data_IF_773542766335
#
_entry.id   IF_773542766335
#
_cell.length_a   1.000
_cell.length_b   1.000
_cell.length_c   1.000
_cell.angle_alpha   90.00
_cell.angle_beta   90.00
_cell.angle_gamma   90.00
#
_symmetry.space_group_name_H-M   'P 1'
#
loop_
_entity.id
_entity.type
_entity.pdbx_description
1 polymer ?
#
# COMPACT_ATOMS: atom_id res chain seq x y z
N UNK A 1 28.12 11.08 -31.18
CA UNK A 1 28.22 11.76 -29.90
C UNK A 1 28.24 10.94 -28.47
N UNK A 2 29.52 10.72 -28.31
CA UNK A 2 30.24 9.74 -27.55
C UNK A 2 29.47 10.31 -25.97
N UNK A 3 28.79 9.66 -25.31
CA UNK A 3 28.86 10.51 -23.70
C UNK A 3 30.34 9.29 -23.26
N UNK A 4 31.23 10.31 -23.33
CA UNK A 4 32.13 10.26 -21.97
C UNK A 4 32.22 11.07 -21.02
N UNK A 5 30.87 10.95 -19.97
CA UNK A 5 30.75 11.88 -18.93
C UNK A 5 31.97 11.02 -18.25
N UNK A 6 32.80 12.02 -17.55
CA UNK A 6 34.05 11.62 -17.25
C UNK A 6 33.99 10.69 -15.75
N UNK A 7 34.31 10.32 -15.38
CA UNK A 7 34.23 9.11 -14.12
C UNK A 7 34.08 9.72 -13.08
N UNK A 8 35.22 11.13 -13.18
CA UNK A 8 34.66 12.44 -11.98
C UNK A 8 34.01 13.05 -11.97
N UNK A 9 32.91 13.26 -12.89
CA UNK A 9 31.24 13.95 -12.99
C UNK A 9 30.28 12.77 -11.92
N UNK A 10 30.69 11.36 -12.51
CA UNK A 10 29.78 10.29 -12.11
C UNK A 10 30.11 10.16 -10.32
N UNK A 11 31.51 9.98 -10.53
CA UNK A 11 31.94 9.73 -8.51
C UNK A 11 31.72 11.38 -7.61
N UNK A 12 31.76 12.37 -8.20
CA UNK A 12 31.34 13.47 -7.20
C UNK A 12 29.90 13.42 -7.56
N UNK A 13 28.73 12.86 -8.32
CA UNK A 13 27.78 12.54 -7.94
C UNK A 13 27.19 12.00 -6.99
N UNK A 14 28.06 10.84 -6.89
CA UNK A 14 27.53 9.83 -6.14
C UNK A 14 28.44 10.25 -4.43
N UNK A 15 29.15 10.79 -4.66
CA UNK A 15 29.48 11.54 -3.45
C UNK A 15 29.21 12.25 -2.51
N UNK A 16 28.41 13.10 -3.84
CA UNK A 16 27.36 14.26 -3.01
C UNK A 16 25.74 13.58 -2.62
N UNK A 17 25.51 12.05 -2.99
CA UNK A 17 24.57 11.36 -2.64
C UNK A 17 24.74 10.59 -1.42
N UNK A 18 26.39 10.28 -0.89
CA UNK A 18 26.78 9.32 0.05
C UNK A 18 25.81 9.60 1.51
N UNK A 19 25.39 11.11 2.21
CA UNK A 19 25.18 11.38 3.22
C UNK A 19 23.77 11.06 3.17
N UNK A 20 22.86 11.10 2.03
CA UNK A 20 21.21 10.52 1.70
C UNK A 20 21.66 9.04 1.70
N UNK A 21 22.26 8.09 1.43
CA UNK A 21 22.22 6.95 1.59
C UNK A 21 22.79 6.61 2.48
N UNK A 22 23.65 7.25 3.68
CA UNK A 22 24.15 6.54 4.70
C UNK A 22 22.91 6.44 5.63
N UNK A 23 22.10 7.43 5.24
CA UNK A 23 20.74 7.83 5.84
C UNK A 23 19.85 6.96 6.13
N UNK A 24 19.38 6.37 5.08
CA UNK A 24 18.48 5.80 4.52
C UNK A 24 19.10 4.03 4.63
N UNK A 25 20.41 3.96 4.45
CA UNK A 25 20.73 2.61 5.01
C UNK A 25 20.90 2.50 6.50
N UNK A 26 20.82 3.03 7.19
CA UNK A 26 20.54 3.06 8.58
C UNK A 26 19.34 3.28 9.05
N UNK A 27 18.17 3.92 8.42
CA UNK A 27 16.73 3.72 8.20
C UNK A 27 16.29 2.22 8.36
N UNK A 28 17.08 1.93 7.16
CA UNK A 28 16.70 0.53 6.50
C UNK A 28 17.24 -0.54 7.95
N UNK A 29 18.76 -0.47 8.03
CA UNK A 29 18.85 -0.89 9.63
C UNK A 29 18.29 -1.07 10.90
N UNK A 30 17.88 0.02 11.08
CA UNK A 30 16.98 0.40 12.12
C UNK A 30 15.80 -0.43 11.97
N UNK A 31 15.12 -0.33 11.13
CA UNK A 31 13.67 -0.79 10.42
C UNK A 31 14.13 -2.33 10.55
N UNK A 32 14.89 -2.85 10.01
CA UNK A 32 15.16 -4.13 9.96
C UNK A 32 15.18 -5.22 10.95
N UNK A 33 15.45 -4.44 12.57
CA UNK A 33 15.26 -4.69 13.52
C UNK A 33 13.90 -5.34 14.52
N UNK A 34 12.37 -4.58 13.32
CA UNK A 34 11.27 -4.00 13.59
C UNK A 34 10.64 -5.60 12.22
N UNK A 35 10.95 -6.36 12.19
CA UNK A 35 10.35 -7.19 10.96
C UNK A 35 9.45 -8.11 11.72
N UNK A 36 8.52 -7.42 10.95
CA UNK A 36 7.28 -8.64 12.15
C UNK A 36 7.40 -10.54 12.16
N UNK A 37 7.36 -11.15 12.62
CA UNK A 37 7.54 -12.35 12.74
C UNK A 37 6.03 -12.68 12.14
N UNK A 38 6.68 -14.02 11.43
CA UNK A 38 5.94 -14.74 10.36
C UNK A 38 5.02 -14.69 11.65
N UNK A 39 3.45 -14.72 10.66
CA UNK A 39 1.78 -15.36 11.48
C UNK A 39 1.73 -16.19 11.76
N UNK A 40 1.33 -16.86 13.17
CA UNK A 40 1.00 -18.35 13.16
C UNK A 40 -0.50 -18.40 13.09
N UNK A 41 -1.45 -17.28 12.78
CA UNK A 41 -2.69 -17.23 13.33
C UNK A 41 -3.18 -18.28 14.21
N UNK A 42 -2.49 -17.64 15.07
CA UNK A 42 -3.14 -17.93 16.65
C UNK A 42 -4.31 -16.93 17.20
N UNK A 43 -5.07 -17.71 18.21
CA UNK A 43 -6.10 -16.52 18.93
C UNK A 43 -5.08 -15.29 19.22
N UNK A 44 -5.70 -14.34 19.29
CA UNK A 44 -4.89 -12.89 20.21
C UNK A 44 -4.04 -12.37 19.27
N UNK A 45 -3.52 -12.59 18.10
CA UNK A 45 -2.38 -11.86 17.06
C UNK A 45 -3.18 -10.89 16.20
N UNK A 46 -2.49 -9.56 16.46
CA UNK A 46 -2.97 -8.62 15.74
C UNK A 46 -3.00 -8.79 13.94
N UNK A 47 -3.99 -8.37 13.56
CA UNK A 47 -4.03 -7.97 12.30
C UNK A 47 -4.84 -6.06 11.99
N UNK A 48 -3.77 -5.24 11.13
CA UNK A 48 -4.19 -4.29 10.79
C UNK A 48 -4.99 -3.92 9.87
N UNK A 49 -6.14 -3.66 9.74
CA UNK A 49 -7.36 -3.36 8.52
C UNK A 49 -7.77 -1.53 8.87
N UNK A 50 -7.87 -1.26 7.75
CA UNK A 50 -8.05 0.33 7.62
C UNK A 50 -7.40 1.24 9.16
N UNK A 51 -6.32 0.81 9.83
CA UNK A 51 -5.37 1.75 10.67
C UNK A 51 -6.26 1.55 11.76
N UNK A 52 -7.18 0.02 12.11
CA UNK A 52 -7.39 -0.63 13.68
C UNK A 52 -6.80 -1.88 13.36
N UNK A 53 -6.33 -2.33 14.70
CA UNK A 53 -5.56 -3.35 15.18
C UNK A 53 -6.79 -4.42 15.13
N UNK A 54 -7.31 -5.64 14.74
CA UNK A 54 -7.77 -6.14 14.94
C UNK A 54 -7.07 -7.79 15.79
N UNK A 55 -8.01 -8.48 16.94
CA UNK A 55 -7.42 -9.59 16.98
C UNK A 55 -8.36 -10.76 16.60
N UNK A 56 -7.37 -11.93 16.24
CA UNK A 56 -7.53 -13.33 15.56
C UNK A 56 -8.18 -13.93 16.86
N UNK A 57 -9.64 -14.72 16.55
CA UNK A 57 -9.84 -15.53 17.25
C UNK A 57 -9.95 -16.77 16.34
N UNK A 58 -9.97 -17.62 16.56
CA UNK A 58 -9.42 -19.01 16.41
C UNK A 58 -10.48 -19.90 17.14
N UNK A 59 -11.52 -20.62 16.11
CA UNK A 59 -12.63 -21.59 16.81
C UNK A 59 -12.28 -22.59 15.97
N UNK A 60 -12.64 -23.72 16.21
CA UNK A 60 -13.03 -25.33 15.76
C UNK A 60 -14.16 -24.99 14.92
N UNK A 61 -14.40 -25.48 13.61
CA UNK A 61 -15.50 -25.59 12.90
C UNK A 61 -15.79 -26.49 11.93
N UNK A 62 -17.07 -27.14 11.85
CA UNK A 62 -17.25 -28.20 10.36
C UNK A 62 -16.52 -27.52 9.37
N UNK A 63 -16.69 -26.09 8.99
CA UNK A 63 -16.43 -25.34 7.52
C UNK A 63 -15.81 -24.69 7.86
N UNK A 64 -14.39 -23.68 7.17
CA UNK A 64 -13.79 -23.03 7.21
C UNK A 64 -14.89 -21.64 7.02
N UNK A 65 -14.78 -20.61 7.87
CA UNK A 65 -15.69 -19.28 8.00
C UNK A 65 -14.39 -18.17 8.36
N UNK A 66 -15.17 -17.50 7.86
CA UNK A 66 -13.92 -15.88 8.38
C UNK A 66 -14.98 -14.93 8.59
N UNK A 67 -14.83 -13.86 9.31
CA UNK A 67 -15.54 -12.60 9.21
C UNK A 67 -14.99 -11.59 10.17
N UNK A 68 -15.69 -10.28 10.55
CA UNK A 68 -14.65 -9.39 11.38
C UNK A 68 -15.80 -8.68 11.44
N UNK A 69 -15.72 -7.91 13.19
CA UNK A 69 -17.15 -7.32 13.60
C UNK A 69 -16.03 -5.83 13.77
N UNK A 70 -14.88 -5.57 13.47
CA UNK A 70 -14.25 -4.15 14.07
C UNK A 70 -13.34 -4.43 15.36
N UNK A 71 -13.41 -4.98 15.68
CA UNK A 71 -12.70 -5.71 17.03
C UNK A 71 -12.02 -7.15 16.94
N UNK A 72 -12.77 -7.90 15.99
CA UNK A 72 -12.07 -9.19 16.08
C UNK A 72 -12.28 -9.66 14.45
N UNK A 73 -11.14 -10.53 14.05
CA UNK A 73 -11.34 -11.35 13.20
C UNK A 73 -11.68 -13.03 13.60
N UNK A 74 -12.86 -13.34 13.17
CA UNK A 74 -13.86 -14.68 14.23
C UNK A 74 -13.02 -15.86 12.80
N UNK A 75 -11.79 -16.52 12.86
CA UNK A 75 -11.70 -17.94 12.30
C UNK A 75 -11.93 -18.94 12.43
N UNK A 76 -13.10 -19.97 11.58
CA UNK A 76 -13.38 -21.34 11.91
C UNK A 76 -12.68 -21.38 11.00
N UNK A 77 -11.92 -22.70 11.51
CA UNK A 77 -11.30 -24.15 10.91
C UNK A 77 -11.90 -25.41 11.35
N UNK A 78 -11.41 -26.16 10.80
CA UNK A 78 -11.70 -27.86 10.90
C UNK A 78 -10.60 -28.33 11.61
N UNK A 79 -9.69 -27.69 11.70
CA UNK A 79 -7.96 -28.06 12.36
C UNK A 79 -7.80 -27.11 12.54
N UNK A 80 -7.49 -26.72 13.48
CA UNK A 80 -7.00 -26.06 14.73
C UNK A 80 -5.09 -25.91 14.64
N UNK A 81 -4.55 -26.90 14.30
CA UNK A 81 -3.48 -27.07 13.66
C UNK A 81 -2.82 -26.78 12.51
N UNK A 82 -3.83 -26.68 11.41
CA UNK A 82 -3.06 -26.53 10.16
C UNK A 82 -2.82 -24.68 10.09
N UNK A 83 -1.36 -24.13 10.20
CA UNK A 83 -1.49 -23.12 9.86
C UNK A 83 -1.39 -22.72 8.56
N UNK A 84 -1.28 -23.36 7.25
CA UNK A 84 -1.16 -23.26 6.22
C UNK A 84 -2.62 -23.21 5.80
N UNK A 85 -4.01 -23.71 5.60
CA UNK A 85 -4.75 -23.94 5.76
C UNK A 85 -5.69 -22.27 6.38
N UNK A 86 -5.24 -22.08 7.73
CA UNK A 86 -5.82 -20.57 8.69
C UNK A 86 -5.00 -19.48 7.60
N UNK A 87 -3.53 -19.80 7.04
CA UNK A 87 -2.93 -18.76 6.59
C UNK A 87 -3.90 -18.31 4.80
N UNK A 88 -4.33 -19.53 3.97
CA UNK A 88 -4.73 -19.29 2.91
C UNK A 88 -6.45 -18.48 3.18
N UNK A 89 -7.36 -18.96 3.93
CA UNK A 89 -8.40 -18.31 4.78
C UNK A 89 -8.34 -17.04 4.94
N UNK A 90 -7.19 -16.92 5.55
CA UNK A 90 -7.01 -15.02 5.75
C UNK A 90 -6.54 -14.08 4.98
N UNK A 91 -6.02 -15.19 3.96
CA UNK A 91 -5.40 -14.20 3.25
C UNK A 91 -6.43 -13.97 1.74
N UNK A 92 -7.07 -14.85 1.58
CA UNK A 92 -8.47 -14.61 1.18
C UNK A 92 -9.54 -13.74 1.21
N UNK A 93 -9.60 -13.61 2.64
CA UNK A 93 -10.41 -12.35 3.35
C UNK A 93 -9.64 -11.38 3.11
N UNK A 94 -8.44 -10.98 3.94
CA UNK A 94 -7.85 -10.00 3.36
C UNK A 94 -7.94 -9.10 1.71
N UNK A 95 -7.65 -10.51 0.79
CA UNK A 95 -7.86 -10.30 0.05
C UNK A 95 -9.32 -9.56 -1.03
N UNK A 96 -9.87 -10.19 -0.36
CA UNK A 96 -11.57 -9.64 -0.30
C UNK A 96 -11.74 -8.50 0.03
N UNK A 97 -11.20 -7.82 1.55
CA UNK A 97 -11.30 -6.46 1.68
C UNK A 97 -10.73 -5.61 0.95
N UNK A 98 -9.11 -6.06 0.76
CA UNK A 98 -8.60 -5.11 -0.36
C UNK A 98 -9.46 -4.46 -1.55
N UNK A 99 -10.27 -5.40 -2.29
CA UNK A 99 -11.06 -5.55 -3.81
C UNK A 99 -12.24 -4.55 -3.26
N UNK A 100 -12.65 -4.46 -2.03
CA UNK A 100 -14.26 -4.05 -1.79
C UNK A 100 -13.37 -2.25 -1.59
N UNK A 101 -12.16 -2.03 -0.34
CA UNK A 101 -12.43 -0.72 0.51
C UNK A 101 -11.52 -0.17 -0.95
N UNK A 102 -10.36 -0.84 -1.96
CA UNK A 102 -9.91 0.14 -2.85
C UNK A 102 -11.05 0.20 -4.08
N UNK A 103 -11.82 -0.65 -4.44
CA UNK A 103 -13.03 -0.49 -5.23
C UNK A 103 -13.49 1.13 -4.86
N UNK A 104 -14.13 0.75 -3.64
CA UNK A 104 -15.02 1.85 -3.09
C UNK A 104 -14.24 3.35 -3.03
N UNK A 105 -13.04 2.99 -2.99
CA UNK A 105 -12.12 4.18 -2.86
C UNK A 105 -12.15 4.89 -4.27
N UNK A 106 -11.96 3.82 -5.22
CA UNK A 106 -11.46 4.30 -6.69
C UNK A 106 -13.07 4.22 -7.21
N UNK A 107 -14.19 4.60 -7.50
CA UNK A 107 -15.32 4.72 -7.24
C UNK A 107 -15.80 5.68 -7.00
N UNK A 108 -15.44 6.12 -5.19
CA UNK A 108 -15.78 7.61 -4.84
C UNK A 108 -14.77 8.62 -5.60
N UNK A 109 -13.86 8.68 -6.06
CA UNK A 109 -12.54 9.54 -6.51
C UNK A 109 -12.62 9.76 -8.19
N UNK A 110 -12.71 8.54 -8.55
CA UNK A 110 -13.00 8.68 -10.50
C UNK A 110 -13.54 9.67 -10.87
N UNK A 111 -15.14 9.87 -10.66
CA UNK A 111 -16.03 11.02 -11.23
C UNK A 111 -14.87 12.30 -11.24
N UNK A 112 -14.36 13.06 -10.61
CA UNK A 112 -13.13 13.56 -10.29
C UNK A 112 -12.67 14.11 -12.23
N UNK A 113 -12.09 12.81 -12.50
CA UNK A 113 -11.54 12.67 -13.62
C UNK A 113 -11.91 12.48 -14.84
N UNK A 114 -13.18 12.32 -14.74
CA UNK A 114 -14.52 12.36 -16.00
C UNK A 114 -13.94 13.79 -17.19
N UNK A 115 -14.14 14.76 -16.43
CA UNK A 115 -14.13 15.99 -17.11
C UNK A 115 -12.56 15.85 -17.77
N UNK A 116 -11.13 15.53 -17.43
CA UNK A 116 -10.29 15.22 -18.42
C UNK A 116 -10.13 14.20 -19.14
N UNK A 117 -11.22 13.75 -19.30
CA UNK A 117 -11.01 12.41 -20.48
C UNK A 117 -10.41 11.31 -20.32
N UNK A 118 -10.21 10.76 -19.18
CA UNK A 118 -9.84 9.93 -18.33
C UNK A 118 -10.64 8.67 -18.14
N UNK A 119 -10.51 7.62 -18.44
CA UNK A 119 -11.70 6.44 -18.35
C UNK A 119 -11.22 5.43 -17.60
N UNK A 120 -12.53 4.97 -17.02
CA UNK A 120 -12.28 4.46 -15.69
C UNK A 120 -10.89 3.00 -15.63
N UNK A 121 -10.02 3.60 -15.31
CA UNK A 121 -8.93 2.19 -14.99
C UNK A 121 -8.96 1.00 -14.35
N UNK A 122 -8.54 0.14 -15.21
CA UNK A 122 -9.31 -1.37 -14.22
C UNK A 122 -7.68 -1.30 -12.96
N UNK A 123 -8.07 -2.03 -11.72
CA UNK A 123 -7.83 -1.47 -10.51
C UNK A 123 -7.04 -3.56 -10.34
N UNK A 124 -5.69 -3.10 -10.04
CA UNK A 124 -4.70 -4.65 -9.50
C UNK A 124 -4.41 -4.43 -8.66
N UNK A 125 -4.65 -5.56 -8.09
CA UNK A 125 -3.97 -5.60 -6.13
C UNK A 125 -2.84 -6.55 -6.12
N UNK A 126 -1.88 -6.46 -5.61
CA UNK A 126 -0.67 -7.33 -5.75
C UNK A 126 0.48 -6.85 -4.48
N UNK A 127 1.35 -7.43 -4.05
CA UNK A 127 2.07 -7.73 -2.65
C UNK A 127 3.41 -6.67 -3.95
N UNK A 128 4.05 -5.58 -3.10
CA UNK A 128 4.65 -4.87 -4.01
C UNK A 128 5.94 -4.39 -2.68
N UNK A 129 7.08 -4.30 -2.64
CA UNK A 129 8.19 -4.24 -1.60
C UNK A 129 8.47 -2.73 -1.41
N UNK A 130 8.43 -2.02 -2.43
CA UNK A 130 9.05 -0.71 -2.40
C UNK A 130 8.16 0.38 -2.92
N UNK A 131 7.14 0.19 -2.62
CA UNK A 131 5.41 0.94 -3.28
C UNK A 131 4.17 0.94 -2.75
N UNK A 132 3.74 1.60 -2.90
CA UNK A 132 1.67 1.86 -2.29
C UNK A 132 1.05 1.49 -3.37
N UNK A 133 1.45 1.92 -4.71
CA UNK A 133 0.97 2.09 -5.85
C UNK A 133 1.71 2.18 -7.18
N UNK A 134 0.99 2.26 -8.40
CA UNK A 134 1.60 2.48 -9.93
C UNK A 134 0.37 2.43 -11.00
N UNK A 135 0.86 3.28 -11.61
CA UNK A 135 -0.02 3.55 -12.70
C UNK A 135 0.66 3.19 -14.09
N UNK A 136 -0.17 2.42 -14.88
CA UNK A 136 0.13 2.39 -16.18
C UNK A 136 -0.57 3.27 -16.99
N UNK A 137 -0.56 4.37 -17.26
CA UNK A 137 -1.47 5.28 -17.87
C UNK A 137 -1.76 5.19 -19.19
N UNK A 138 -0.57 4.60 -20.45
CA UNK A 138 -0.82 3.96 -21.61
C UNK A 138 -1.79 2.71 -21.37
N UNK A 139 -2.43 1.90 -20.57
CA UNK A 139 -2.92 0.37 -20.25
C UNK A 139 -3.90 1.07 -19.27
N UNK A 140 -4.07 1.97 -18.93
CA UNK A 140 -5.42 2.41 -17.76
C UNK A 140 -5.41 1.42 -17.10
N UNK A 141 -4.67 1.11 -16.15
CA UNK A 141 -3.98 0.25 -15.03
C UNK A 141 -3.45 0.65 -14.19
N UNK A 142 -3.98 1.28 -12.63
CA UNK A 142 -3.63 0.79 -11.79
C UNK A 142 -3.56 0.39 -10.58
N UNK A 143 -2.42 -0.21 -10.18
CA UNK A 143 -2.29 -1.47 -9.31
C UNK A 143 -1.39 -0.89 -7.63
N UNK A 144 -2.08 -1.27 -7.13
CA UNK A 144 -2.06 -0.81 -5.43
C UNK A 144 -1.87 -2.34 -4.43
N UNK A 145 -0.80 -1.83 -3.48
CA UNK A 145 -0.17 -2.89 -2.77
C UNK A 145 -0.99 -3.37 -1.84
N UNK A 146 -0.88 -4.61 -1.57
CA UNK A 146 -2.05 -5.08 -0.98
C UNK A 146 -2.10 -5.00 0.63
N UNK A 147 -1.14 -4.81 1.51
CA UNK A 147 -0.41 -4.02 2.52
C UNK A 147 -0.89 -2.37 2.73
N UNK A 148 -1.01 -1.60 1.54
CA UNK A 148 -2.06 -0.42 2.33
C UNK A 148 -3.54 -0.70 2.76
N UNK A 149 -4.03 -1.77 2.62
CA UNK A 149 -5.35 -2.62 4.05
C UNK A 149 -5.16 -2.02 4.86
N UNK A 150 -3.51 -2.19 5.57
CA UNK A 150 -3.24 -1.87 6.72
C UNK A 150 -3.54 -0.54 7.64
N UNK A 151 -3.29 0.86 6.22
CA UNK A 151 -3.22 2.06 6.08
C UNK A 151 -4.53 2.50 6.65
N UNK A 152 -5.19 3.78 7.37
CA UNK A 152 -6.54 4.39 7.37
C UNK A 152 -7.16 4.76 6.37
N UNK A 153 -8.00 4.60 6.11
CA UNK A 153 -8.97 5.03 4.65
C UNK A 153 -8.21 6.39 3.91
N UNK A 154 -7.99 7.58 4.65
CA UNK A 154 -7.44 9.22 4.02
C UNK A 154 -6.18 8.22 3.50
N UNK A 155 -5.32 7.65 3.66
CA UNK A 155 -4.35 7.30 3.09
C UNK A 155 -4.34 6.58 1.83
N UNK A 156 -5.12 5.47 1.89
CA UNK A 156 -5.93 4.97 0.97
C UNK A 156 -6.49 5.38 -0.04
N UNK A 157 -7.24 6.43 -0.27
CA UNK A 157 -7.47 8.02 -0.45
C UNK A 157 -6.64 8.79 -1.32
N UNK A 158 -5.41 8.64 -0.68
CA UNK A 158 -4.35 9.90 -0.98
C UNK A 158 -3.54 8.08 -2.55
N UNK A 159 -3.29 7.59 -1.99
CA UNK A 159 -2.10 6.55 -2.73
C UNK A 159 -3.42 6.24 -4.40
N UNK A 160 -4.75 6.40 -3.74
CA UNK A 160 -5.55 5.77 -5.25
C UNK A 160 -5.68 7.19 -6.28
N UNK A 161 -6.15 8.66 -5.63
CA UNK A 161 -5.54 9.92 -5.91
C UNK A 161 -4.42 9.85 -6.60
N UNK A 162 -3.99 9.96 -5.82
CA UNK A 162 -2.08 9.98 -6.83
C UNK A 162 -1.74 9.36 -7.78
N UNK A 163 -2.09 8.14 -8.17
CA UNK A 163 -2.04 7.30 -9.22
C UNK A 163 -3.49 7.80 -9.84
N UNK A 164 -4.78 7.46 -9.58
CA UNK A 164 -5.25 8.65 -10.63
C UNK A 164 -4.47 10.10 -11.66
N UNK A 165 -4.42 10.71 -10.98
CA UNK A 165 -3.54 12.16 -11.34
C UNK A 165 -2.39 11.38 -12.50
N UNK A 166 -1.86 10.41 -12.36
CA UNK A 166 -0.94 9.98 -13.66
C UNK A 166 -1.41 9.86 -14.82
N UNK A 167 -2.92 9.48 -14.33
CA UNK A 167 -3.29 9.24 -16.02
C UNK A 167 -3.49 10.79 -16.88
N UNK A 168 -3.67 11.65 -16.25
CA UNK A 168 -3.59 13.01 -16.69
C UNK A 168 -1.82 13.77 -16.81
N UNK A 169 -1.49 13.01 -15.44
CA UNK A 169 0.53 13.97 -15.39
C UNK A 169 1.15 12.96 -15.72
N UNK A 170 1.64 11.81 -16.23
CA UNK A 170 2.80 11.00 -16.38
C UNK A 170 3.86 10.91 -15.20
N UNK A 171 4.38 12.50 -14.89
CA UNK A 171 5.46 13.09 -14.42
C UNK A 171 4.97 13.14 -13.29
N UNK A 172 5.79 13.55 -12.19
CA UNK A 172 5.81 14.11 -10.51
C UNK A 172 6.40 15.56 -10.60
N UNK A 173 5.98 16.53 -12.00
CA UNK A 173 6.13 17.62 -12.85
C UNK A 173 5.16 18.90 -11.49
N UNK A 174 5.84 20.23 -11.83
CA UNK A 174 4.95 21.13 -11.08
C UNK A 174 3.51 20.69 -11.18
N UNK A 175 3.22 20.58 -12.39
CA UNK A 175 1.66 20.04 -12.75
C UNK A 175 1.13 19.45 -12.09
N UNK A 176 1.53 17.95 -12.32
CA UNK A 176 1.09 17.20 -11.20
C UNK A 176 0.65 17.36 -9.65
N UNK A 177 2.06 17.96 -9.01
CA UNK A 177 1.74 18.47 -7.50
C UNK A 177 0.11 19.57 -7.79
N UNK A 178 0.62 20.74 -8.57
CA UNK A 178 -0.72 21.64 -8.68
C UNK A 178 -1.85 20.73 -9.05
N UNK A 179 -2.05 19.58 -9.71
CA UNK A 179 -3.34 19.39 -9.98
C UNK A 179 -3.90 18.70 -9.10
N UNK A 180 -2.90 17.54 -8.05
CA UNK A 180 -3.28 17.07 -7.05
C UNK A 180 -3.14 17.75 -6.00
N UNK A 181 -2.38 18.59 -5.71
CA UNK A 181 -3.55 19.88 -4.37
C UNK A 181 -4.90 20.41 -5.36
N UNK A 182 -5.21 20.63 -6.29
CA UNK A 182 -6.47 21.22 -6.66
C UNK A 182 -7.73 20.24 -6.24
N UNK A 183 -7.24 18.45 -6.48
CA UNK A 183 -8.13 17.91 -6.44
C UNK A 183 -8.26 17.24 -4.69
N UNK A 184 -6.65 17.59 -3.85
CA UNK A 184 -7.02 17.10 -2.61
C UNK A 184 -5.74 17.76 -1.71
N UNK A 185 -6.43 19.03 -1.57
CA UNK A 185 -5.50 20.05 -0.99
C UNK A 185 -5.04 19.39 0.59
N UNK A 186 -4.99 18.45 1.64
CA UNK A 186 -4.41 18.11 2.64
C UNK A 186 -3.41 16.51 2.22
N UNK A 187 -2.99 16.55 0.87
CA UNK A 187 -2.50 15.50 0.05
C UNK A 187 -1.36 15.64 0.95
N UNK A 188 -0.18 16.45 1.42
CA UNK A 188 0.77 16.06 1.84
C UNK A 188 0.50 15.69 3.28
N UNK A 189 -0.51 16.30 4.15
CA UNK A 189 -0.71 15.53 5.94
C UNK A 189 -0.91 14.49 5.64
N UNK A 190 -1.64 13.80 4.58
CA UNK A 190 -2.10 11.86 4.37
C UNK A 190 -1.09 11.51 4.13
N UNK A 191 -0.08 11.80 3.20
CA UNK A 191 1.36 11.66 2.72
C UNK A 191 2.43 11.19 3.58
N UNK A 192 2.43 12.72 4.72
CA UNK A 192 3.53 12.40 5.67
C UNK A 192 2.91 11.19 6.64
N UNK A 193 1.44 11.23 6.88
CA UNK A 193 0.98 10.07 8.07
C UNK A 193 1.43 8.48 7.48
N UNK A 194 0.78 8.30 5.94
CA UNK A 194 1.51 7.23 5.69
C UNK A 194 2.80 6.86 5.74
N UNK A 195 3.60 7.63 5.22
CA UNK A 195 5.06 7.58 5.71
C UNK A 195 5.78 7.39 7.38
N UNK A 196 5.44 8.24 7.77
CA UNK A 196 5.42 7.64 9.55
C UNK A 196 5.04 6.14 9.25
N UNK A 197 3.97 5.86 9.06
CA UNK A 197 3.32 4.76 9.54
C UNK A 197 4.13 3.41 8.87
N UNK A 198 4.15 3.53 7.46
CA UNK A 198 4.57 2.69 6.57
C UNK A 198 5.98 2.01 7.29
N UNK A 199 6.78 2.43 8.06
CA UNK A 199 7.95 2.25 8.59
C UNK A 199 7.74 0.93 9.79
N UNK A 200 6.62 1.05 10.27
CA UNK A 200 5.84 -0.21 10.90
C UNK A 200 5.20 -1.73 10.09
N UNK A 201 5.04 -1.17 8.95
CA UNK A 201 4.39 -2.53 7.71
C UNK A 201 5.38 -2.69 6.63
N UNK A 202 6.55 -2.03 6.30
CA UNK A 202 7.66 -3.01 5.83
C UNK A 202 8.64 -3.00 5.92
#
# INVERSE_FOLDING_TARGET
>A
MCIRDSCGEIDAFVVSKAPYIQKALDHFHEMAQYRPQPKQYVSGEAFNILGRGLRLQVTQAAKDSISADGVYIHLGVRDLHDIERKRRVVNRFLGQQCRTVFGDVMDALYPSFQKYGVQKPSLRIRDMETRWGSCLAKKGIITLNKRLLEAPRHCIEYVVMHELCHLVHPNHSRQFYAFLTMLMPDWKERKQYLDKTAAYWL
#
